data_IF_158062445782
#
_entry.id   IF_158062445782
#
_cell.length_a   1.000
_cell.length_b   1.000
_cell.length_c   1.000
_cell.angle_alpha   90.00
_cell.angle_beta   90.00
_cell.angle_gamma   90.00
#
_symmetry.space_group_name_H-M   'P 1'
#
loop_
_entity.id
_entity.type
_entity.pdbx_description
1 polymer ?
#
# COMPACT_ATOMS: atom_id res chain seq x y z
N UNK A 1 12.73 -7.77 -9.71
CA UNK A 1 11.26 -7.26 -9.71
C UNK A 1 10.91 -6.74 -8.56
N UNK A 2 10.49 -5.74 -8.17
CA UNK A 2 9.73 -5.44 -7.27
C UNK A 2 7.80 -6.23 -7.11
N UNK A 3 7.18 -6.20 -6.60
CA UNK A 3 6.24 -6.68 -6.75
C UNK A 3 5.02 -5.15 -6.98
N UNK A 4 4.71 -5.52 -8.45
CA UNK A 4 3.79 -4.35 -8.94
C UNK A 4 4.38 -3.69 -9.99
N UNK A 5 5.48 -4.07 -10.42
CA UNK A 5 6.29 -2.93 -11.14
C UNK A 5 5.19 -3.12 -12.84
N UNK A 6 4.90 -4.55 -13.49
CA UNK A 6 3.87 -4.28 -14.01
C UNK A 6 2.69 -3.69 -13.94
N UNK A 7 2.31 -3.90 -13.14
CA UNK A 7 0.66 -3.59 -12.68
C UNK A 7 1.03 -1.99 -12.25
N UNK A 8 1.68 -1.23 -12.09
CA UNK A 8 1.49 -0.15 -11.56
C UNK A 8 0.92 0.76 -12.90
N UNK A 9 1.05 0.79 -14.50
CA UNK A 9 0.21 1.58 -15.29
C UNK A 9 -1.22 1.16 -14.93
N UNK A 10 -1.86 0.06 -15.05
CA UNK A 10 -3.21 -0.07 -14.99
C UNK A 10 -4.26 0.11 -13.64
N UNK A 11 -2.81 -0.20 -12.19
CA UNK A 11 -3.15 -0.53 -10.92
C UNK A 11 -4.90 0.57 -10.37
N UNK A 12 -4.47 2.12 -11.09
CA UNK A 12 -5.70 2.89 -10.74
C UNK A 12 -6.69 2.34 -11.10
N UNK A 13 -6.80 2.25 -12.66
CA UNK A 13 -7.96 1.47 -13.49
C UNK A 13 -8.85 0.29 -13.12
N UNK A 14 -8.23 -0.47 -12.44
CA UNK A 14 -8.84 -1.64 -11.70
C UNK A 14 -9.28 -1.57 -10.24
N UNK A 15 -9.17 -0.05 -9.63
CA UNK A 15 -9.76 -0.14 -8.54
C UNK A 15 -11.05 0.72 -8.49
N UNK A 16 -12.02 0.01 -7.58
CA UNK A 16 -13.68 0.75 -7.65
C UNK A 16 -13.80 2.12 -7.95
N UNK A 17 -14.19 3.04 -8.29
CA UNK A 17 -14.63 4.27 -8.03
C UNK A 17 -14.98 4.20 -7.03
N UNK A 18 -14.39 5.75 -6.11
CA UNK A 18 -14.46 6.04 -4.89
C UNK A 18 -13.88 5.88 -4.18
N UNK A 19 -13.29 4.48 -3.66
CA UNK A 19 -12.91 3.89 -2.89
C UNK A 19 -12.04 4.56 -2.00
N UNK A 20 -10.42 5.50 -2.97
CA UNK A 20 -9.85 6.24 -2.18
C UNK A 20 -10.30 7.47 -1.37
N UNK A 21 -11.20 8.13 -1.98
CA UNK A 21 -11.93 9.08 -1.61
C UNK A 21 -12.55 9.15 -0.21
N UNK A 22 -13.53 7.48 -0.28
CA UNK A 22 -13.45 7.42 1.24
C UNK A 22 -12.89 6.77 2.53
N UNK A 23 -11.97 6.24 1.52
CA UNK A 23 -10.48 5.60 2.72
C UNK A 23 -9.76 7.19 2.86
N UNK A 24 -9.22 8.50 2.58
CA UNK A 24 -8.79 9.61 2.97
C UNK A 24 -9.99 10.10 4.00
N UNK A 25 -11.14 10.02 3.23
CA UNK A 25 -12.11 11.03 4.48
C UNK A 25 -12.46 10.14 5.68
N UNK A 26 -12.24 8.53 6.10
CA UNK A 26 -12.00 8.04 7.10
C UNK A 26 -11.06 8.16 7.98
N UNK A 27 -9.63 7.87 7.08
CA UNK A 27 -8.08 8.32 7.64
C UNK A 27 -8.25 9.72 8.46
N UNK A 28 -9.19 10.78 8.24
CA UNK A 28 -9.07 11.84 8.41
C UNK A 28 -9.88 12.29 9.90
N UNK A 29 -10.66 11.40 10.00
CA UNK A 29 -11.69 10.80 11.12
C UNK A 29 -10.90 10.13 12.41
N UNK A 30 -9.67 9.73 11.73
CA UNK A 30 -8.92 9.02 12.62
C UNK A 30 -8.03 9.85 13.56
N UNK A 31 -7.75 10.46 12.11
CA UNK A 31 -6.43 11.78 12.98
C UNK A 31 -7.04 12.71 13.43
N UNK A 32 -8.30 12.98 13.48
CA UNK A 32 -9.33 13.63 15.19
C UNK A 32 -9.38 12.96 16.25
N UNK A 33 -8.70 11.71 16.55
CA UNK A 33 -8.53 11.08 17.75
C UNK A 33 -7.85 10.83 17.91
N UNK A 34 -6.48 11.26 17.01
CA UNK A 34 -5.29 11.10 17.44
C UNK A 34 -5.14 12.30 18.95
N UNK A 35 -4.16 12.21 19.91
CA UNK A 35 -3.35 12.49 20.72
C UNK A 35 -3.16 14.14 20.86
N UNK A 36 -2.55 14.64 19.40
CA UNK A 36 -1.99 15.50 19.04
C UNK A 36 -2.47 16.04 17.52
N UNK A 37 -2.40 17.02 17.47
CA UNK A 37 -2.86 17.72 15.96
C UNK A 37 -2.01 16.85 14.99
N UNK A 38 -2.79 16.46 13.93
CA UNK A 38 -1.96 16.25 12.36
C UNK A 38 -1.86 16.98 11.59
N UNK A 39 -0.74 17.33 11.08
CA UNK A 39 -0.15 18.78 10.02
C UNK A 39 0.50 17.27 9.01
N UNK A 40 1.52 16.62 9.61
CA UNK A 40 2.08 15.52 8.75
C UNK A 40 1.99 14.52 8.71
N UNK A 41 2.19 13.66 7.65
CA UNK A 41 1.80 12.39 7.41
C UNK A 41 2.68 11.25 6.94
N UNK A 42 2.93 10.25 7.28
CA UNK A 42 4.32 9.51 6.50
C UNK A 42 2.88 8.66 6.09
N UNK A 43 3.12 8.23 4.60
CA UNK A 43 2.31 7.23 4.03
C UNK A 43 3.10 5.70 3.55
N UNK A 44 3.12 4.97 4.28
CA UNK A 44 4.15 3.35 4.00
C UNK A 44 3.69 3.11 2.90
N UNK A 45 3.93 2.48 1.75
CA UNK A 45 3.58 1.67 1.07
C UNK A 45 2.53 2.17 0.39
N UNK A 46 2.64 3.45 -0.48
CA UNK A 46 1.89 4.69 -1.27
C UNK A 46 1.45 3.92 -2.34
N UNK A 47 2.06 2.94 -2.73
CA UNK A 47 1.64 2.40 -4.48
C UNK A 47 1.65 3.96 -5.36
N UNK A 48 0.88 3.77 -6.13
CA UNK A 48 0.74 4.87 -7.40
C UNK A 48 0.52 6.38 -6.54
N UNK A 49 0.44 6.72 -5.31
CA UNK A 49 0.27 7.71 -4.11
C UNK A 49 -0.82 8.34 -4.29
N UNK A 50 -2.31 7.76 -4.91
CA UNK A 50 -3.39 8.49 -4.44
C UNK A 50 -4.03 8.78 -2.99
N UNK A 51 -3.62 8.12 -2.19
CA UNK A 51 -3.86 8.31 -0.44
C UNK A 51 -3.26 9.38 -0.32
N UNK A 52 -1.76 9.64 -0.71
CA UNK A 52 -0.88 10.47 -0.56
C UNK A 52 -1.34 12.21 -1.06
N UNK A 53 -1.64 12.26 -1.92
CA UNK A 53 -2.04 12.99 -2.88
C UNK A 53 -3.50 13.92 -2.38
N UNK A 54 -4.22 12.78 -2.01
CA UNK A 54 -5.81 13.05 -1.66
C UNK A 54 -5.79 13.83 -0.40
N UNK A 55 -4.74 13.52 0.81
CA UNK A 55 -4.21 14.24 1.91
C UNK A 55 -3.75 15.45 1.64
N UNK A 56 -2.90 15.62 0.59
CA UNK A 56 -1.96 16.98 0.51
C UNK A 56 -3.02 17.86 0.31
N UNK A 57 -3.90 17.70 -1.09
CA UNK A 57 -4.75 18.40 -1.36
C UNK A 57 -5.58 18.93 0.11
N UNK A 58 -5.81 18.18 0.29
CA UNK A 58 -6.59 18.70 2.20
C UNK A 58 -5.21 19.28 3.24
N UNK A 59 -4.66 19.13 2.89
CA UNK A 59 -3.63 20.29 3.56
C UNK A 59 -2.65 19.81 4.74
N UNK A 60 -3.12 18.44 3.87
CA UNK A 60 -1.40 17.84 5.05
C UNK A 60 -0.21 17.83 4.35
N UNK A 61 0.97 18.18 5.31
CA UNK A 61 1.68 17.62 4.39
C UNK A 61 2.27 16.17 4.53
N UNK A 62 2.66 15.16 3.50
CA UNK A 62 2.53 14.09 3.08
C UNK A 62 4.05 13.20 3.05
N UNK A 63 4.75 12.84 3.03
CA UNK A 63 5.88 11.83 2.94
C UNK A 63 5.39 10.61 2.90
N UNK A 64 5.73 10.24 1.51
CA UNK A 64 5.00 8.61 0.93
C UNK A 64 6.26 8.16 0.62
N UNK A 65 6.36 6.63 0.57
CA UNK A 65 7.50 6.00 0.51
C UNK A 65 6.84 4.89 -0.06
N UNK A 66 7.52 4.10 -0.91
CA UNK A 66 7.46 2.76 -1.72
C UNK A 66 8.09 1.99 -2.16
N UNK A 67 8.59 0.61 -2.49
CA UNK A 67 9.54 -0.16 -2.96
C UNK A 67 9.54 -0.08 -3.96
N UNK A 68 8.75 0.42 -4.69
CA UNK A 68 8.63 0.05 -6.24
C UNK A 68 8.82 1.64 -6.93
N UNK A 69 9.64 1.65 -8.26
CA UNK A 69 10.56 2.72 -8.83
C UNK A 69 9.02 3.35 -9.78
N UNK A 70 8.49 2.17 -10.24
CA UNK A 70 7.42 2.35 -10.96
C UNK A 70 5.92 2.77 -10.50
N UNK A 71 5.84 2.46 -9.16
CA UNK A 71 4.59 3.20 -8.81
C UNK A 71 5.17 4.37 -7.97
N UNK A 72 5.92 4.59 -7.48
CA UNK A 72 6.57 6.15 -7.55
C UNK A 72 6.45 6.88 -8.83
N UNK A 73 6.53 6.36 -9.88
CA UNK A 73 6.29 7.13 -11.26
C UNK A 73 5.12 7.81 -11.62
N UNK A 74 3.57 6.96 -11.22
CA UNK A 74 3.07 7.32 -11.32
C UNK A 74 2.79 7.90 -10.19
N UNK A 75 2.91 7.58 -9.09
CA UNK A 75 2.92 9.19 -7.91
C UNK A 75 3.19 10.41 -8.47
N UNK A 76 4.05 10.37 -8.97
CA UNK A 76 4.93 11.72 -9.45
C UNK A 76 4.18 12.47 -10.13
N UNK A 77 3.75 11.44 -11.34
CA UNK A 77 2.78 11.76 -12.31
C UNK A 77 1.57 12.35 -11.95
N UNK A 78 0.99 11.78 -11.08
CA UNK A 78 -0.20 12.21 -10.57
C UNK A 78 -0.05 13.63 -9.53
N UNK A 79 1.00 13.44 -8.87
CA UNK A 79 1.35 14.68 -8.04
C UNK A 79 1.18 16.56 -8.68
N UNK A 80 1.42 16.17 -10.16
CA UNK A 80 1.62 17.58 -10.83
C UNK A 80 0.65 18.34 -10.52
N UNK A 81 -1.00 17.50 -10.60
CA UNK A 81 -1.93 18.09 -10.26
C UNK A 81 -1.89 18.85 -8.67
N UNK A 82 -1.41 18.42 -8.11
CA UNK A 82 -1.19 19.01 -6.26
C UNK A 82 -0.64 20.63 -6.40
N UNK A 83 -1.55 21.36 -5.61
CA UNK A 83 -0.87 22.48 -5.17
C UNK A 83 0.31 22.16 -4.31
N UNK A 84 0.20 21.29 -3.28
CA UNK A 84 0.86 21.04 -2.53
C UNK A 84 1.48 19.65 -2.53
N UNK A 85 2.42 18.86 -3.52
CA UNK A 85 2.69 17.71 -4.09
C UNK A 85 3.51 17.36 -2.96
N UNK A 86 2.94 15.50 -2.30
CA UNK A 86 3.37 15.26 -1.50
C UNK A 86 5.23 14.82 -1.87
N UNK A 87 5.96 14.53 -0.55
CA UNK A 87 7.49 13.89 -0.66
C UNK A 87 7.79 12.50 -1.23
N UNK A 88 7.80 12.09 -2.62
CA UNK A 88 7.84 10.66 -2.87
C UNK A 88 9.30 10.06 -2.60
N UNK A 89 9.17 9.21 -1.51
CA UNK A 89 10.99 8.12 -1.24
C UNK A 89 11.01 7.07 -1.52
N UNK A 90 11.99 6.25 -2.69
CA UNK A 90 12.35 5.27 -2.84
C UNK A 90 12.90 4.54 -1.67
N UNK A 91 11.80 3.84 -0.39
CA UNK A 91 12.40 3.31 0.66
C UNK A 91 11.52 2.23 1.00
N UNK A 92 12.13 0.67 1.12
CA UNK A 92 11.81 -0.58 1.78
C UNK A 92 11.14 0.11 3.38
N UNK A 93 9.99 -0.30 3.73
CA UNK A 93 9.29 0.09 5.37
C UNK A 93 10.60 -0.40 6.32
N UNK A 94 11.12 -1.65 6.51
CA UNK A 94 11.87 -2.19 7.52
C UNK A 94 13.24 -1.17 7.64
N UNK A 95 13.62 -0.27 6.43
CA UNK A 95 14.38 0.93 6.37
C UNK A 95 14.10 2.46 6.47
N UNK A 96 12.78 2.34 6.72
CA UNK A 96 12.44 3.80 7.23
C UNK A 96 12.72 4.63 7.62
N UNK A 97 13.52 5.86 6.89
CA UNK A 97 14.09 6.58 7.67
C UNK A 97 13.39 8.07 6.87
N UNK A 98 13.20 9.44 8.22
CA UNK A 98 12.99 10.63 7.63
C UNK A 98 13.44 11.63 7.95
N UNK A 99 13.81 12.61 7.78
CA UNK A 99 14.26 14.11 8.05
C UNK A 99 14.06 14.22 9.79
N UNK A 100 12.77 13.95 9.94
CA UNK A 100 11.84 14.95 10.68
C UNK A 100 11.20 13.91 11.47
N UNK A 101 10.36 13.60 12.50
CA UNK A 101 9.37 12.81 12.96
C UNK A 101 7.95 13.38 12.41
N UNK A 102 6.81 12.46 12.33
CA UNK A 102 5.58 12.98 11.66
C UNK A 102 4.19 12.64 12.93
N UNK A 103 3.29 13.60 13.05
CA UNK A 103 2.17 13.46 13.56
C UNK A 103 1.53 12.09 13.92
N UNK A 104 1.50 11.54 12.52
CA UNK A 104 1.18 10.65 11.87
C UNK A 104 1.22 9.72 10.85
N UNK A 105 1.32 8.54 10.73
CA UNK A 105 1.70 7.22 9.67
C UNK A 105 0.74 6.70 9.74
N UNK A 106 0.49 6.35 8.23
CA UNK A 106 -0.49 5.86 7.96
C UNK A 106 0.19 4.20 7.08
N UNK A 107 -0.27 3.13 6.47
CA UNK A 107 -0.01 2.09 5.46
C UNK A 107 -1.26 1.14 5.13
N UNK A 108 -2.36 1.65 3.98
CA UNK A 108 -3.13 1.10 3.67
C UNK A 108 -3.27 0.20 2.57
N UNK A 109 -4.59 -0.37 2.11
CA UNK A 109 -4.35 -1.32 0.88
C UNK A 109 -3.73 -2.31 1.50
N UNK A 110 -3.57 -3.33 2.83
CA UNK A 110 -3.02 -4.30 3.14
C UNK A 110 -1.25 -4.41 2.79
N UNK A 111 -0.60 -3.23 2.62
CA UNK A 111 0.69 -3.20 2.29
C UNK A 111 1.45 -4.01 3.36
N UNK A 112 1.22 -3.81 4.60
CA UNK A 112 1.66 -4.69 6.12
C UNK A 112 1.93 -5.65 5.43
N UNK A 113 1.03 -6.67 4.67
CA UNK A 113 1.46 -7.74 4.59
C UNK A 113 2.18 -8.40 3.85
N UNK A 114 2.42 -7.43 3.27
CA UNK A 114 3.75 -7.84 2.03
C UNK A 114 5.09 -8.08 2.74
N UNK A 115 4.90 -7.35 4.11
CA UNK A 115 6.39 -7.93 4.78
C UNK A 115 6.18 -9.62 5.61
N UNK A 116 6.13 -10.27 4.47
CA UNK A 116 6.30 -11.71 5.46
C UNK A 116 6.92 -12.34 6.09
N UNK A 117 8.00 -11.83 6.73
CA UNK A 117 8.95 -12.28 7.45
C UNK A 117 8.57 -11.10 8.90
N UNK A 118 8.85 -12.06 10.02
CA UNK A 118 8.30 -11.59 11.41
C UNK A 118 9.60 -9.81 11.72
N UNK A 119 10.63 -10.12 11.41
CA UNK A 119 11.70 -9.76 11.61
C UNK A 119 11.40 -8.34 10.39
N UNK A 120 11.04 -8.20 9.37
CA UNK A 120 10.78 -7.34 8.12
C UNK A 120 9.73 -6.24 9.37
N UNK A 121 8.81 -6.92 9.61
CA UNK A 121 7.59 -6.25 10.20
C UNK A 121 7.70 -5.43 11.61
N UNK A 122 8.58 -6.51 12.50
CA UNK A 122 8.83 -5.38 13.90
C UNK A 122 10.12 -4.76 13.34
N UNK A 123 10.95 -4.72 13.23
CA UNK A 123 11.40 -3.77 12.51
C UNK A 123 10.84 -2.29 11.80
N UNK A 124 9.88 -2.50 11.31
CA UNK A 124 9.46 -1.30 10.33
C UNK A 124 8.72 -0.55 11.48
N UNK A 125 7.92 -1.59 12.83
CA UNK A 125 7.05 -1.25 13.82
C UNK A 125 7.61 -0.02 14.57
N UNK A 126 9.38 -1.03 14.59
CA UNK A 126 9.93 0.01 15.32
C UNK A 126 10.85 1.22 15.04
N UNK A 127 10.05 1.55 13.45
CA UNK A 127 11.24 2.37 12.56
C UNK A 127 9.92 3.47 12.56
N UNK A 128 8.59 2.94 12.61
CA UNK A 128 7.60 3.91 12.83
C UNK A 128 7.17 4.99 14.07
N UNK A 129 7.62 3.62 15.03
CA UNK A 129 7.78 4.12 16.57
C UNK A 129 8.70 5.17 16.71
N UNK A 130 10.04 5.39 16.07
CA UNK A 130 11.17 6.39 16.33
C UNK A 130 10.70 7.62 15.21
N UNK A 131 10.00 7.35 14.39
CA UNK A 131 9.05 8.66 13.89
C UNK A 131 8.65 9.24 13.48
N UNK A 132 7.28 8.67 14.90
CA UNK A 132 6.37 8.87 15.00
C UNK A 132 6.85 10.34 16.17
N UNK A 133 5.78 11.41 16.62
CA UNK A 133 5.82 11.94 17.17
C UNK A 133 5.60 11.43 18.52
N UNK A 134 5.40 11.75 19.66
CA UNK A 134 5.17 11.84 20.91
C UNK A 134 3.54 12.24 21.49
N UNK A 135 2.74 10.58 20.81
CA UNK A 135 1.48 11.09 20.75
C UNK A 135 0.38 10.82 19.74
N UNK A 136 1.83 10.58 19.08
CA UNK A 136 1.22 10.65 17.30
C UNK A 136 0.64 9.46 17.15
N UNK A 137 0.05 8.99 15.54
CA UNK A 137 -0.85 7.62 15.69
C UNK A 137 -0.44 6.93 14.16
N UNK A 138 -0.34 5.80 14.67
CA UNK A 138 0.31 4.70 13.50
C UNK A 138 -1.36 3.77 13.10
N UNK A 139 -2.12 4.55 11.98
CA UNK A 139 -3.02 3.43 11.32
C UNK A 139 -2.66 2.96 10.10
N UNK A 140 -2.93 1.61 10.07
CA UNK A 140 -3.00 0.52 9.28
C UNK A 140 -4.07 -0.34 8.85
N UNK A 141 -4.19 -1.26 7.72
CA UNK A 141 -5.01 -2.28 7.55
C UNK A 141 -4.54 -3.38 7.29
N UNK A 142 -5.26 -4.48 7.24
CA UNK A 142 -4.60 -5.87 6.74
C UNK A 142 -5.63 -6.47 6.71
N UNK A 143 -5.19 -7.66 5.51
CA UNK A 143 -5.91 -8.82 4.94
C UNK A 143 -6.07 -9.94 6.46
N UNK A 144 -7.17 -10.49 7.26
CA UNK A 144 -7.14 -10.97 8.18
C UNK A 144 -7.22 -12.21 7.53
N UNK A 145 -6.04 -13.28 8.41
CA UNK A 145 -6.02 -14.76 8.27
C UNK A 145 -7.28 -15.38 7.51
N UNK A 146 -8.45 -14.78 8.18
CA UNK A 146 -10.07 -15.28 7.91
C UNK A 146 -10.08 -15.24 6.06
N UNK A 147 -9.50 -13.36 6.09
CA UNK A 147 -9.72 -13.23 4.00
C UNK A 147 -8.84 -14.24 3.52
N UNK A 148 -7.50 -14.47 3.94
CA UNK A 148 -6.51 -14.49 3.31
C UNK A 148 -6.67 -16.30 2.87
N UNK A 149 -7.66 -17.22 3.96
CA UNK A 149 -7.49 -18.57 3.89
C UNK A 149 -8.40 -18.65 2.74
N UNK A 150 -9.94 -17.93 2.60
CA UNK A 150 -10.86 -17.86 1.72
C UNK A 150 -10.40 -17.83 0.53
N UNK A 151 -9.12 -17.17 -0.11
CA UNK A 151 -8.54 -17.11 -0.78
C UNK A 151 -8.16 -18.04 -2.01
N UNK A 152 -8.08 -18.98 -0.95
CA UNK A 152 -7.24 -20.24 -1.21
C UNK A 152 -7.89 -20.91 -2.63
N UNK A 153 -6.85 -21.38 -3.60
CA UNK A 153 -7.70 -21.96 -4.92
C UNK A 153 -8.81 -20.80 -5.81
N UNK A 154 -8.90 -19.82 -5.84
CA UNK A 154 -9.21 -18.72 -6.29
C UNK A 154 -9.03 -18.19 -7.53
N UNK A 155 -9.70 -17.84 -8.33
CA UNK A 155 -9.49 -17.37 -10.07
C UNK A 155 -10.53 -16.37 -9.83
N UNK A 156 -9.72 -15.05 -10.46
CA UNK A 156 -10.36 -14.21 -10.48
C UNK A 156 -10.04 -13.02 -11.81
N UNK A 157 -10.92 -12.46 -12.28
CA UNK A 157 -10.79 -11.53 -13.52
C UNK A 157 -10.83 -10.28 -12.87
N UNK A 158 -9.97 -8.89 -13.80
CA UNK A 158 -10.45 -7.81 -13.60
C UNK A 158 -10.04 -7.05 -15.21
N UNK A 159 -11.10 -6.47 -15.94
CA UNK A 159 -11.01 -6.14 -17.27
C UNK A 159 -11.63 -4.61 -17.71
N UNK A 160 -10.61 -3.73 -18.54
CA UNK A 160 -10.77 -2.41 -18.75
C UNK A 160 -11.00 -2.99 -20.41
N UNK A 161 -11.08 -1.72 -21.16
CA UNK A 161 -10.82 -1.36 -22.97
C UNK A 161 -9.69 -1.97 -23.44
N UNK A 162 -8.36 -1.34 -22.32
CA UNK A 162 -7.52 -1.74 -22.64
C UNK A 162 -6.65 -2.79 -22.03
N UNK A 163 -7.17 -3.31 -21.10
CA UNK A 163 -6.20 -4.26 -20.26
C UNK A 163 -6.97 -5.57 -19.37
N UNK A 164 -6.73 -6.66 -19.44
CA UNK A 164 -7.04 -8.10 -18.65
C UNK A 164 -6.37 -8.32 -17.53
N UNK A 165 -6.84 -8.57 -16.24
CA UNK A 165 -5.69 -9.43 -15.42
C UNK A 165 -6.76 -10.23 -15.39
N UNK A 166 -5.92 -11.80 -14.65
CA UNK A 166 -6.06 -13.04 -14.41
C UNK A 166 -5.84 -13.49 -13.05
N UNK A 167 -5.93 -13.41 -12.01
CA UNK A 167 -5.77 -13.75 -10.41
C UNK A 167 -6.02 -15.17 -10.42
N UNK A 168 -4.83 -15.87 -9.98
CA UNK A 168 -4.72 -16.63 -9.48
C UNK A 168 -4.36 -16.79 -7.85
N UNK A 169 -5.02 -17.67 -6.86
CA UNK A 169 -4.77 -17.58 -5.51
C UNK A 169 -4.44 -18.95 -4.98
N UNK A 170 -3.24 -18.82 -3.92
CA UNK A 170 -3.03 -19.95 -3.62
C UNK A 170 -2.47 -20.08 -1.52
N UNK A 171 -3.45 -20.08 -0.81
CA UNK A 171 -2.80 -20.09 0.62
C UNK A 171 -2.25 -21.45 1.50
N UNK A 172 -0.93 -21.19 1.43
CA UNK A 172 0.13 -22.45 2.66
C UNK A 172 -0.54 -22.14 4.52
N UNK A 173 -1.14 -22.99 4.50
CA UNK A 173 -1.18 -22.88 5.90
C UNK A 173 -0.03 -23.06 7.16
N UNK A 174 0.91 -23.83 6.55
CA UNK A 174 1.89 -23.95 7.11
C UNK A 174 3.14 -22.99 7.42
N UNK A 175 3.19 -21.94 5.77
CA UNK A 175 3.40 -20.54 5.71
C UNK A 175 2.41 -19.67 6.47
N UNK A 176 1.66 -19.78 6.49
CA UNK A 176 0.46 -18.29 6.90
C UNK A 176 0.57 -17.76 5.81
N UNK A 177 0.81 -17.80 4.42
CA UNK A 177 0.89 -16.73 3.07
C UNK A 177 0.10 -17.23 1.60
N UNK A 178 -0.71 -16.08 1.70
CA UNK A 178 -1.32 -16.38 0.59
C UNK A 178 -0.42 -15.86 -0.69
N UNK A 179 -0.27 -16.87 -2.06
CA UNK A 179 0.41 -16.33 -2.99
C UNK A 179 -0.22 -15.93 -4.70
N UNK A 180 -0.41 -14.81 -4.93
CA UNK A 180 -0.81 -14.41 -6.01
C UNK A 180 -0.15 -14.49 -7.46
N UNK A 181 -0.80 -15.46 -8.25
CA UNK A 181 0.29 -15.40 -9.71
C UNK A 181 -0.95 -14.26 -10.25
N UNK A 182 -0.48 -13.46 -10.96
CA UNK A 182 -1.05 -12.41 -11.73
C UNK A 182 -0.62 -12.16 -13.38
N UNK A 183 -1.39 -13.19 -14.23
CA UNK A 183 -1.38 -12.71 -15.34
C UNK A 183 -1.78 -11.29 -15.77
N UNK A 184 -1.10 -9.82 -16.28
CA UNK A 184 -1.65 -8.79 -16.77
C UNK A 184 -1.53 -9.06 -18.39
N UNK A 185 -2.39 -8.81 -19.31
CA UNK A 185 -2.32 -8.71 -20.53
C UNK A 185 -2.57 -6.82 -21.03
N UNK A 186 -2.09 -6.35 -21.61
CA UNK A 186 -2.39 -5.00 -22.06
C UNK A 186 -2.50 -4.81 -23.35
N UNK A 187 -3.31 -4.50 -24.38
CA UNK A 187 -3.91 -4.39 -25.85
C UNK A 187 -2.85 -2.70 -25.83
N UNK A 188 -1.51 -3.25 -27.26
CA UNK A 188 -0.59 -2.26 -27.50
C UNK A 188 -1.41 -1.49 -28.73
N UNK A 189 -0.86 -0.22 -28.92
CA UNK A 189 -1.18 0.54 -30.27
C UNK A 189 -1.20 -0.13 -31.57
N UNK A 190 -0.48 -0.71 -31.63
CA UNK A 190 -0.71 -1.85 -32.74
C UNK A 190 -1.94 -3.38 -32.89
N UNK A 191 -2.91 -3.21 -32.17
CA UNK A 191 -3.79 -4.26 -31.68
C UNK A 191 -3.29 -5.39 -31.28
N UNK A 192 -1.94 -5.43 -30.82
CA UNK A 192 -1.82 -7.01 -30.05
C UNK A 192 -1.92 -6.55 -28.55
N UNK A 193 -1.62 -8.07 -27.74
CA UNK A 193 -2.14 -7.83 -26.66
C UNK A 193 -0.28 -8.52 -25.82
N UNK A 194 0.16 -7.68 -25.07
CA UNK A 194 1.28 -7.78 -24.13
C UNK A 194 1.23 -8.59 -23.22
N UNK A 195 1.75 -9.74 -22.72
CA UNK A 195 1.55 -10.32 -21.66
C UNK A 195 2.54 -10.03 -20.55
N UNK A 196 2.13 -9.37 -19.45
CA UNK A 196 2.92 -9.70 -18.02
C UNK A 196 2.81 -10.78 -17.04
N UNK A 197 3.77 -11.21 -16.17
CA UNK A 197 3.88 -11.67 -14.74
C UNK A 197 3.94 -11.45 -13.82
N UNK A 198 3.01 -11.24 -12.76
CA UNK A 198 3.40 -11.24 -11.54
C UNK A 198 3.64 -11.99 -10.07
N UNK A 199 4.23 -11.71 -9.54
CA UNK A 199 3.98 -12.78 -8.15
C UNK A 199 3.75 -12.31 -7.15
N UNK A 200 2.41 -11.71 -5.96
CA UNK A 200 2.35 -11.34 -5.01
C UNK A 200 2.38 -12.43 -3.60
N UNK A 201 3.10 -12.00 -2.44
CA UNK A 201 3.00 -12.69 -1.35
C UNK A 201 2.42 -12.18 -0.12
N UNK A 202 1.34 -12.44 0.40
CA UNK A 202 1.03 -11.66 1.58
C UNK A 202 0.93 -12.12 2.55
N UNK A 203 1.25 -12.19 4.08
CA UNK A 203 1.20 -13.44 5.29
C UNK A 203 0.24 -12.89 5.71
N UNK A 204 -0.79 -13.91 6.44
CA UNK A 204 -2.10 -13.95 6.82
C UNK A 204 -1.84 -13.48 8.82
N UNK A 205 -1.13 -12.23 9.15
CA UNK A 205 -0.96 -11.97 10.25
C UNK A 205 -2.10 -11.91 11.50
N UNK A 206 -2.53 -12.18 12.20
CA UNK A 206 -3.21 -12.68 13.38
C UNK A 206 -3.36 -11.13 14.11
N UNK A 207 -4.75 -10.64 14.61
CA UNK A 207 -4.77 -9.33 15.88
C UNK A 207 -3.78 -9.50 17.17
N UNK A 208 -3.51 -11.04 17.12
CA UNK A 208 -2.74 -11.25 18.66
C UNK A 208 -1.59 -11.48 18.23
N UNK A 209 -0.53 -11.36 16.88
CA UNK A 209 0.81 -11.42 16.74
C UNK A 209 1.02 -10.13 15.84
N UNK A 210 -0.14 -8.64 15.71
CA UNK A 210 0.39 -7.51 15.43
C UNK A 210 0.38 -7.25 16.97
N UNK A 211 -0.24 -7.08 17.72
CA UNK A 211 -0.32 -6.77 19.32
C UNK A 211 1.07 -6.71 19.73
N UNK A 212 1.54 -8.27 19.75
CA UNK A 212 2.48 -8.22 20.39
C UNK A 212 3.77 -8.08 19.85
N UNK A 213 3.92 -7.45 18.60
CA UNK A 213 4.94 -6.99 17.74
C UNK A 213 4.76 -5.43 17.90
N UNK A 214 3.58 -4.92 18.12
CA UNK A 214 3.82 -3.40 18.65
C UNK A 214 3.83 -3.23 20.39
N UNK A 215 3.90 -3.99 21.22
CA UNK A 215 4.44 -4.03 22.53
C UNK A 215 6.07 -3.86 22.61
#
# INVERSE_FOLDING_TARGET
MSSYDALAASYDGLMADGVYLRRAAYLERLFRRSAIPVRTVLDLGCGTGTIACLLSQRGYRVTATDLSEEMLTQAAEKAMACKEPPLFVLQSMPRLHLPEPVDAAISTLDSLNYLTRERDIRETFRRVFRFLKPGGSFIFDVNTPYKLRRMDCQLYTDETEESYCVWRTFFSEKQKICTYQVDLFRLRSDGAWERDYEEHRERAWSAAELTELLS
#
